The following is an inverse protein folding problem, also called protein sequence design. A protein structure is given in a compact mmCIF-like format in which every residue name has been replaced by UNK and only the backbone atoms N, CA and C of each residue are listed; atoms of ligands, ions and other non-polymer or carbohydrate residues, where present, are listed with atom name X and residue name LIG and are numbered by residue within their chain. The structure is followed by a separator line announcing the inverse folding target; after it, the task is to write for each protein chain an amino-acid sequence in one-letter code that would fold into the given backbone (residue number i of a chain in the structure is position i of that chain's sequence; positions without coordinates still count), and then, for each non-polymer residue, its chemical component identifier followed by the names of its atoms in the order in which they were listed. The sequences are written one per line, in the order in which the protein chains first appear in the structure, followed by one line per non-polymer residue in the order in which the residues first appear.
data_IF_576981396405
#
_entry.id   IF_576981396405
#
_cell.length_a   1.000
_cell.length_b   1.000
_cell.length_c   1.000
_cell.angle_alpha   90.00
_cell.angle_beta   90.00
_cell.angle_gamma   90.00
#
_symmetry.space_group_name_H-M   'P 1'
#
loop_
_entity.id
_entity.type
_entity.pdbx_description
1 polymer ?
#
# COMPACT_ATOMS: atom_id res chain seq x y z
N UNK A 1 5.59 8.51 27.75
CA UNK A 1 5.47 9.49 26.66
C UNK A 1 4.41 9.42 26.01
N UNK A 2 3.93 8.53 25.19
CA UNK A 2 2.55 8.45 24.49
C UNK A 2 1.37 8.68 25.64
N UNK A 3 1.36 8.28 26.68
CA UNK A 3 0.37 8.49 27.55
C UNK A 3 -0.03 9.67 27.88
N UNK A 4 0.60 10.51 27.79
CA UNK A 4 1.19 11.94 28.70
C UNK A 4 0.55 13.20 27.44
N UNK A 5 0.63 12.39 26.48
CA UNK A 5 0.29 13.68 24.95
C UNK A 5 -1.59 13.58 25.38
N UNK A 6 -1.70 12.27 25.60
CA UNK A 6 -3.07 11.90 25.31
C UNK A 6 -4.05 13.00 26.92
N UNK A 7 -3.30 13.52 27.79
CA UNK A 7 -3.77 13.80 28.91
C UNK A 7 -3.64 15.24 29.27
N UNK A 8 -2.81 16.06 28.55
CA UNK A 8 -2.51 17.23 28.33
C UNK A 8 -1.98 17.91 26.87
N UNK A 9 -1.94 17.38 26.16
CA UNK A 9 -1.11 17.73 24.63
C UNK A 9 -2.34 18.25 23.55
N UNK A 10 -2.45 19.41 23.63
CA UNK A 10 -3.49 19.86 22.66
C UNK A 10 -3.56 18.69 21.55
N UNK A 11 -5.14 18.63 21.20
CA UNK A 11 -6.18 17.42 20.68
C UNK A 11 -5.07 17.43 18.71
N UNK A 12 -5.08 18.84 18.17
CA UNK A 12 -3.97 19.25 17.17
C UNK A 12 -2.93 18.45 17.37
N UNK A 13 -1.84 18.24 18.38
CA UNK A 13 -0.68 17.55 18.08
C UNK A 13 -0.79 16.35 18.32
N UNK A 14 -1.98 15.68 18.69
CA UNK A 14 -2.30 14.75 18.67
C UNK A 14 -2.15 13.87 17.34
N UNK A 15 -3.28 14.56 16.54
CA UNK A 15 -3.15 13.89 14.79
C UNK A 15 -2.33 14.63 14.16
N UNK A 16 -1.64 15.82 14.33
CA UNK A 16 0.07 15.92 13.95
C UNK A 16 0.72 14.85 14.14
N UNK A 17 1.05 14.05 15.50
CA UNK A 17 2.11 13.20 16.36
C UNK A 17 1.65 11.72 15.01
N UNK A 18 0.27 11.79 15.12
CA UNK A 18 -0.27 11.12 13.92
C UNK A 18 0.18 10.32 12.71
N UNK A 19 0.03 11.54 12.04
CA UNK A 19 0.41 11.85 10.45
C UNK A 19 2.08 11.97 10.62
N UNK A 20 2.78 12.25 11.40
CA UNK A 20 4.30 11.82 11.57
C UNK A 20 4.59 10.31 11.70
N UNK A 21 3.38 10.12 12.54
CA UNK A 21 3.68 7.98 12.44
C UNK A 21 3.54 7.66 11.23
N UNK A 22 2.58 7.90 10.34
CA UNK A 22 2.53 7.24 9.44
C UNK A 22 3.41 7.29 7.90
N UNK A 23 4.03 8.56 8.10
CA UNK A 23 5.20 9.13 7.68
C UNK A 23 6.28 8.39 7.42
N UNK A 24 6.49 8.23 9.20
CA UNK A 24 7.65 7.24 9.38
C UNK A 24 7.41 5.86 8.74
N UNK A 25 6.20 4.78 9.17
CA UNK A 25 6.17 3.82 8.47
C UNK A 25 6.17 4.03 6.67
N UNK A 26 6.20 4.66 6.68
CA UNK A 26 5.95 5.02 5.00
C UNK A 26 7.33 5.06 4.58
N UNK A 27 8.21 5.87 5.34
CA UNK A 27 9.96 6.17 4.50
C UNK A 27 10.29 4.33 5.23
N UNK A 28 10.00 3.99 6.06
CA UNK A 28 10.77 2.86 6.29
C UNK A 28 10.47 1.38 5.23
N UNK A 29 8.90 1.69 4.94
CA UNK A 29 8.57 0.80 3.65
C UNK A 29 9.73 1.35 2.57
N UNK A 30 9.90 2.37 2.41
CA UNK A 30 10.18 2.97 1.37
C UNK A 30 12.18 2.18 1.23
N UNK A 31 12.47 2.57 2.34
CA UNK A 31 14.02 2.07 2.98
C UNK A 31 14.06 0.45 2.30
N UNK A 32 13.14 0.17 2.90
CA UNK A 32 13.25 -1.86 2.95
C UNK A 32 13.07 -1.69 1.16
N UNK A 33 12.22 -1.32 0.58
CA UNK A 33 12.35 -1.74 -1.02
C UNK A 33 13.23 -1.49 -1.54
N UNK A 34 13.96 -0.15 -1.29
CA UNK A 34 15.36 0.53 -1.91
C UNK A 34 16.71 0.14 -1.59
N UNK A 35 16.57 -0.89 -0.54
CA UNK A 35 18.06 -1.51 0.53
C UNK A 35 18.29 -1.98 -0.97
N UNK A 36 20.05 -1.72 -0.87
CA UNK A 36 20.79 -2.84 -2.15
C UNK A 36 20.56 -3.94 -1.72
N UNK A 37 21.16 -5.14 -2.73
CA UNK A 37 20.83 -6.25 -2.57
C UNK A 37 22.50 -6.35 -1.75
N UNK A 38 22.79 -7.57 -0.92
CA UNK A 38 24.30 -8.03 -0.56
C UNK A 38 24.76 -8.43 -1.66
N UNK A 39 26.20 -7.79 -1.66
CA UNK A 39 27.16 -8.15 -2.71
C UNK A 39 27.63 -9.76 -2.48
N UNK A 40 27.37 -10.43 -4.04
CA UNK A 40 27.88 -11.59 -3.71
C UNK A 40 26.66 -13.00 -3.61
N UNK A 41 25.47 -12.35 -4.06
CA UNK A 41 24.28 -12.90 -4.15
C UNK A 41 24.26 -13.68 -5.33
N UNK A 42 23.71 -15.04 -5.61
CA UNK A 42 23.13 -15.36 -6.82
C UNK A 42 21.84 -14.72 -7.39
N UNK A 43 21.27 -14.68 -8.51
CA UNK A 43 19.87 -13.96 -8.71
C UNK A 43 18.78 -14.71 -8.09
N UNK A 44 18.69 -15.47 -8.06
CA UNK A 44 17.67 -16.83 -6.77
C UNK A 44 17.62 -16.07 -5.68
N UNK A 45 18.92 -15.58 -4.66
CA UNK A 45 18.73 -15.45 -3.68
C UNK A 45 18.91 -14.03 -3.63
N UNK A 46 18.89 -13.39 -4.44
CA UNK A 46 18.35 -11.72 -4.50
C UNK A 46 17.12 -11.88 -4.88
N UNK A 47 16.01 -12.72 -5.47
CA UNK A 47 15.21 -12.63 -5.65
C UNK A 47 14.05 -13.20 -4.56
N UNK A 48 14.86 -14.50 -3.76
CA UNK A 48 14.31 -14.60 -2.04
C UNK A 48 14.70 -13.39 -1.19
N UNK A 49 15.81 -12.28 -1.24
CA UNK A 49 15.80 -10.93 -0.32
C UNK A 49 14.85 -10.24 -0.40
N UNK A 50 15.04 -10.21 -2.00
CA UNK A 50 13.46 -9.10 -2.33
C UNK A 50 12.27 -9.34 -1.57
N UNK A 51 12.15 -10.43 -1.64
CA UNK A 51 10.92 -11.65 -0.88
C UNK A 51 10.51 -11.16 0.56
N UNK A 52 11.89 -11.29 1.10
CA UNK A 52 11.81 -10.91 2.64
C UNK A 52 11.71 -9.60 2.75
N UNK A 53 12.68 -8.65 2.50
CA UNK A 53 12.29 -7.46 2.24
C UNK A 53 10.74 -6.95 2.42
N UNK A 54 9.92 -7.55 1.22
CA UNK A 54 8.98 -7.46 1.32
C UNK A 54 7.54 -7.47 2.09
N UNK A 55 7.88 -9.08 2.66
CA UNK A 55 6.98 -9.46 3.80
C UNK A 55 7.37 -8.57 5.33
N UNK A 56 8.11 -7.56 5.21
CA UNK A 56 8.52 -6.79 6.41
C UNK A 56 7.60 -5.48 5.96
N UNK A 57 7.95 -4.93 4.29
CA UNK A 57 6.98 -4.14 4.26
C UNK A 57 5.93 -3.87 4.04
N UNK A 58 4.82 -4.78 3.52
CA UNK A 58 3.60 -5.33 3.84
C UNK A 58 2.71 -4.62 4.89
N UNK A 59 3.10 -5.17 6.14
CA UNK A 59 2.21 -4.84 6.98
C UNK A 59 2.45 -3.43 7.93
N UNK A 60 3.94 -2.70 7.26
CA UNK A 60 4.21 -1.78 8.00
C UNK A 60 3.56 -0.74 6.86
N UNK A 61 3.23 -0.75 5.43
CA UNK A 61 2.33 -0.41 4.65
C UNK A 61 0.99 0.09 5.00
N UNK A 62 0.34 -1.57 5.61
CA UNK A 62 -0.88 -1.60 5.85
C UNK A 62 -0.85 -0.45 7.46
N UNK A 63 -0.54 -0.56 8.36
CA UNK A 63 -0.12 0.51 9.49
C UNK A 63 -0.13 1.42 9.40
N UNK A 64 0.89 2.32 8.36
CA UNK A 64 0.75 3.47 7.39
C UNK A 64 -0.95 3.97 7.26
N UNK A 65 -1.04 2.86 6.49
CA UNK A 65 -2.18 3.59 6.25
C UNK A 65 -3.74 3.46 7.34
N UNK A 66 -3.83 2.75 8.31
CA UNK A 66 -4.31 2.83 9.31
C UNK A 66 -4.18 3.62 9.97
N UNK A 67 -2.97 4.08 10.52
CA UNK A 67 -2.71 4.93 11.08
C UNK A 67 -3.24 6.39 10.44
N UNK A 68 -2.99 6.66 9.71
CA UNK A 68 -3.35 7.60 8.71
C UNK A 68 -5.24 7.89 8.70
N UNK A 69 -5.80 6.94 8.80
CA UNK A 69 -7.46 6.54 8.64
C UNK A 69 -7.61 7.41 10.12
N UNK A 70 -7.17 6.37 10.94
CA UNK A 70 -7.55 7.13 12.71
C UNK A 70 -6.91 8.74 12.64
N UNK A 71 -5.94 8.94 12.31
CA UNK A 71 -5.83 10.39 12.54
C UNK A 71 -6.80 11.25 11.91
N UNK A 72 -7.76 11.02 10.47
CA UNK A 72 -8.29 11.53 10.07
C UNK A 72 -10.03 11.44 10.70
N UNK A 73 -9.83 10.17 11.33
CA UNK A 73 -10.91 9.59 12.07
C UNK A 73 -11.04 10.76 13.92
N UNK A 74 -9.75 11.33 14.21
CA UNK A 74 -9.54 11.84 15.10
C UNK A 74 -9.63 13.32 15.13
N UNK A 75 -9.35 13.73 13.81
CA UNK A 75 -9.06 15.26 13.41
C UNK A 75 -10.72 15.58 13.23
N UNK A 76 -12.03 14.81 12.35
CA UNK A 76 -13.13 15.02 12.40
C UNK A 76 -14.05 15.23 13.50
N UNK A 77 -13.58 13.79 14.93
CA UNK A 77 -14.32 13.77 15.63
C UNK A 77 -13.73 15.45 16.65
N UNK A 78 -12.78 16.42 16.79
CA UNK A 78 -12.21 17.10 17.06
C UNK A 78 -12.71 18.24 16.33
N UNK A 79 -13.51 17.85 15.36
CA UNK A 79 -13.95 19.37 14.55
C UNK A 79 -12.76 20.42 13.91
N UNK A 80 -11.50 19.89 14.14
CA UNK A 80 -10.24 20.87 13.11
C UNK A 80 -10.78 21.60 12.71
N UNK A 81 -10.72 22.78 12.52
CA UNK A 81 -11.18 24.15 11.49
C UNK A 81 -9.78 24.22 10.62
N UNK A 82 -8.17 24.12 11.29
CA UNK A 82 -7.51 24.42 10.15
C UNK A 82 -6.57 23.70 9.15
N UNK A 83 -7.82 22.98 8.67
CA UNK A 83 -7.59 22.31 7.29
C UNK A 83 -6.89 20.75 7.89
N UNK A 84 -6.74 20.76 8.44
CA UNK A 84 -6.11 19.25 8.56
C UNK A 84 -6.78 18.02 8.42
N UNK A 85 -8.66 18.13 8.06
CA UNK A 85 -9.07 17.45 7.74
C UNK A 85 -8.88 16.88 6.51
N UNK A 86 -9.11 17.94 5.55
CA UNK A 86 -8.78 18.04 4.15
C UNK A 86 -7.61 17.29 3.21
N UNK A 87 -6.27 17.75 4.25
CA UNK A 87 -4.89 17.34 4.18
C UNK A 87 -4.66 15.49 4.32
N UNK A 88 -5.33 14.94 5.33
CA UNK A 88 -4.68 13.89 5.97
C UNK A 88 -6.37 13.05 4.83
N UNK A 89 -7.37 13.89 4.13
CA UNK A 89 -8.13 12.71 3.40
C UNK A 89 -7.21 12.91 2.23
N UNK A 90 -6.89 13.86 1.42
CA UNK A 90 -5.88 13.98 0.40
C UNK A 90 -4.60 12.82 0.16
N UNK A 91 -4.10 12.95 1.41
CA UNK A 91 -2.88 11.83 1.75
C UNK A 91 -3.55 10.62 1.98
N UNK A 92 -4.64 10.20 2.28
CA UNK A 92 -5.25 8.92 2.44
C UNK A 92 -5.36 8.24 0.98
N UNK A 93 -6.46 9.46 0.11
CA UNK A 93 -6.99 8.68 -0.99
C UNK A 93 -5.35 8.41 -1.73
N UNK A 94 -4.42 9.25 -1.63
CA UNK A 94 -3.52 9.39 -2.56
C UNK A 94 -2.68 7.66 -2.34
N UNK A 95 -2.42 7.45 -1.03
CA UNK A 95 -2.05 6.10 -0.29
C UNK A 95 -3.00 4.80 -1.01
N UNK A 96 -4.38 5.03 -0.95
CA UNK A 96 -4.97 4.14 -1.58
C UNK A 96 -5.30 3.57 -2.93
N UNK A 97 -4.37 5.06 -3.68
CA UNK A 97 -4.61 4.86 -5.33
C UNK A 97 -3.12 4.70 -5.84
N UNK A 98 -2.10 4.49 -4.72
CA UNK A 98 -1.14 3.68 -4.89
C UNK A 98 -1.05 2.34 -5.24
N UNK A 99 -2.55 1.55 -4.67
CA UNK A 99 -2.39 0.59 -3.89
C UNK A 99 -3.47 -0.58 -5.19
N UNK A 100 -3.95 0.74 -6.17
CA UNK A 100 -4.21 0.01 -7.87
C UNK A 100 -3.40 -0.39 -8.93
N UNK A 101 -2.49 -0.57 -8.80
CA UNK A 101 -1.83 -1.33 -9.46
C UNK A 101 -1.86 -2.51 -10.20
N UNK A 102 -2.20 -2.48 -11.42
CA UNK A 102 -2.35 -3.44 -12.48
C UNK A 102 -2.53 -4.80 -12.25
N UNK A 103 -3.82 -5.79 -12.20
CA UNK A 103 -4.38 -6.82 -12.72
C UNK A 103 -4.15 -7.07 -13.96
N UNK A 104 -2.91 -7.42 -14.13
CA UNK A 104 -2.80 -8.33 -15.36
C UNK A 104 -3.64 -9.52 -15.85
N UNK A 105 -4.61 -9.19 -16.98
CA UNK A 105 -5.29 -10.27 -17.44
C UNK A 105 -4.81 -10.72 -17.97
N UNK A 106 -4.08 -11.79 -18.28
CA UNK A 106 -3.93 -12.88 -19.73
C UNK A 106 -4.90 -13.47 -19.84
N UNK A 107 -5.55 -12.60 -20.58
CA UNK A 107 -6.54 -13.60 -21.55
C UNK A 107 -6.02 -14.36 -22.83
N UNK A 108 -6.07 -15.76 -22.37
CA UNK A 108 -5.96 -16.35 -23.24
C UNK A 108 -6.88 -16.42 -24.08
N UNK A 109 -6.85 -15.99 -25.61
CA UNK A 109 -7.75 -16.04 -26.56
C UNK A 109 -7.80 -17.93 -26.62
N UNK A 110 -9.53 -17.99 -26.45
CA UNK A 110 -9.80 -19.61 -27.01
C UNK A 110 -9.83 -19.85 -28.40
N UNK A 111 -9.12 -21.21 -28.39
CA UNK A 111 -8.43 -21.99 -29.48
C UNK A 111 -9.87 -21.73 -30.32
N UNK A 112 -9.67 -21.30 -31.73
CA UNK A 112 -10.60 -21.31 -32.85
C UNK A 112 -10.92 -22.71 -32.87
N UNK A 113 -11.75 -23.34 -32.54
CA UNK A 113 -11.83 -25.01 -33.47
C UNK A 113 -12.78 -24.58 -34.65
N UNK A 114 -11.79 -24.84 -36.04
CA UNK A 114 -12.68 -24.82 -36.80
C UNK A 114 -14.19 -26.18 -37.13
N UNK A 115 -15.20 -25.90 -37.24
CA UNK A 115 -16.11 -27.00 -37.50
C UNK A 115 -15.51 -27.92 -38.63
N UNK A 116 -16.08 -29.32 -38.20
CA UNK A 116 -15.48 -30.17 -39.30
C UNK A 116 -16.55 -30.26 -40.30
N UNK A 117 -16.45 -29.72 -41.50
CA UNK A 117 -17.81 -30.21 -42.41
C UNK A 117 -17.35 -31.64 -42.75
N UNK A 118 -18.62 -32.62 -42.21
CA UNK A 118 -18.31 -33.74 -42.48
C UNK A 118 -18.61 -33.57 -44.33
N UNK A 119 -17.68 -34.47 -45.01
CA UNK A 119 -17.91 -34.39 -46.24
C UNK A 119 -18.37 -35.62 -46.80
N UNK A 120 -19.93 -35.04 -47.16
CA UNK A 120 -20.78 -36.48 -47.82
C UNK A 120 -19.98 -36.28 -49.27
N UNK A 121 -19.26 -37.50 -49.27
CA UNK A 121 -18.85 -37.54 -50.28
C UNK A 121 -19.52 -38.86 -50.80
N UNK A 122 -20.61 -38.73 -51.86
CA UNK A 122 -20.93 -39.09 -53.19
C UNK A 122 -21.75 -40.73 -52.61
N UNK A 123 -23.46 -40.46 -53.37
CA UNK A 123 -23.82 -41.72 -54.20
C UNK A 123 -25.06 -40.87 -54.92
#
# INVERSE_FOLDING_TARGET
AYQAAIQFGDAEVTVQAMEKLSDLYTHYVLALRQMPSPAGLEANEETAFRQEMEKLAIPLEEKSVETLAQALVSAQKLRLRNGSIAHLQAKLNKANMVKEEVIDYKVKNPAVVLPEFLNEVGS
#
